data_IF_303134328326
#
_entry.id   IF_303134328326
#
_cell.length_a   1.000
_cell.length_b   1.000
_cell.length_c   1.000
_cell.angle_alpha   90.00
_cell.angle_beta   90.00
_cell.angle_gamma   90.00
#
_symmetry.space_group_name_H-M   'P 1'
#
loop_
_entity.id
_entity.type
_entity.pdbx_description
1 polymer ?
#
# COMPACT_ATOMS: atom_id res chain seq x y z
N UNK A 1 -2.81 21.51 -6.00
CA UNK A 1 -2.10 21.61 -7.13
C UNK A 1 -3.10 22.28 -7.55
N UNK A 2 -2.64 23.46 -8.42
CA UNK A 2 -3.61 24.24 -9.44
C UNK A 2 -4.47 23.25 -10.62
N UNK A 3 -5.66 23.02 -10.39
CA UNK A 3 -6.30 22.79 -11.21
C UNK A 3 -6.10 22.50 -12.64
N UNK A 4 -5.55 21.66 -13.78
CA UNK A 4 -5.65 21.23 -14.74
C UNK A 4 -3.95 22.03 -15.61
N UNK A 5 -3.39 23.22 -14.95
CA UNK A 5 -2.61 23.81 -15.52
C UNK A 5 -0.90 22.36 -15.55
N UNK A 6 -1.05 20.92 -15.11
CA UNK A 6 0.15 20.38 -15.69
C UNK A 6 -0.26 19.53 -17.34
N UNK A 7 -1.75 20.05 -17.54
CA UNK A 7 -2.13 19.38 -19.02
C UNK A 7 -1.72 20.01 -20.24
N UNK A 8 -1.64 21.25 -19.72
CA UNK A 8 -0.86 21.79 -20.85
C UNK A 8 0.62 21.67 -21.30
N UNK A 9 1.23 20.80 -20.07
CA UNK A 9 2.31 19.95 -20.72
C UNK A 9 2.17 18.43 -21.45
N UNK A 10 0.99 18.41 -21.51
CA UNK A 10 0.96 17.23 -22.34
C UNK A 10 -0.12 17.26 -23.88
N UNK A 11 0.59 16.25 -24.98
CA UNK A 11 0.59 16.89 -25.96
C UNK A 11 -0.50 15.74 -26.89
N UNK A 12 -0.35 14.36 -26.24
CA UNK A 12 -1.53 13.45 -26.39
C UNK A 12 -1.66 12.19 -25.49
N UNK A 13 -2.88 11.60 -25.17
CA UNK A 13 -3.15 10.65 -24.01
C UNK A 13 -3.90 9.27 -25.11
N UNK A 14 -3.05 8.62 -24.77
CA UNK A 14 -3.76 6.69 -25.26
C UNK A 14 -4.34 6.13 -24.16
N UNK A 15 -5.60 5.50 -24.25
CA UNK A 15 -5.35 4.55 -23.13
C UNK A 15 -6.15 3.26 -23.89
N UNK A 16 -5.43 1.96 -23.06
CA UNK A 16 -6.09 1.18 -23.72
C UNK A 16 -6.54 0.02 -22.63
N UNK A 17 -7.14 -1.24 -22.60
CA UNK A 17 -7.51 -1.93 -21.35
C UNK A 17 -6.50 -3.45 -21.82
N UNK A 18 -5.87 -3.71 -19.99
CA UNK A 18 -5.55 -5.16 -20.03
C UNK A 18 -6.42 -5.83 -19.25
N UNK A 19 -6.10 -7.54 -19.24
CA UNK A 19 -6.18 -7.90 -18.64
C UNK A 19 -5.32 -9.49 -18.63
N UNK A 20 -4.25 -9.40 -17.39
CA UNK A 20 -3.04 -10.10 -17.38
C UNK A 20 -2.94 -10.94 -16.46
N UNK A 21 -2.40 -12.25 -16.30
CA UNK A 21 -3.19 -13.10 -15.51
C UNK A 21 -1.73 -13.30 -14.36
N UNK A 22 -2.25 -13.85 -13.39
CA UNK A 22 -1.40 -13.51 -12.36
C UNK A 22 -1.10 -15.35 -12.65
N UNK A 23 0.86 -15.19 -11.84
CA UNK A 23 1.18 -16.02 -11.23
C UNK A 23 0.42 -17.60 -10.90
N UNK A 24 -0.10 -16.89 -9.34
CA UNK A 24 -1.28 -17.41 -8.99
C UNK A 24 -2.18 -17.13 -8.21
N UNK A 25 -3.19 -17.83 -8.64
CA UNK A 25 -4.40 -17.21 -7.55
C UNK A 25 -4.85 -16.62 -6.43
N UNK A 26 -4.40 -15.26 -6.23
CA UNK A 26 -4.82 -14.81 -4.40
C UNK A 26 -5.97 -15.03 -4.11
N UNK A 27 -5.98 -15.49 -3.07
CA UNK A 27 -7.26 -15.76 -2.10
C UNK A 27 -7.52 -14.17 -1.37
N UNK A 28 -8.63 -13.96 -1.89
CA UNK A 28 -9.15 -12.35 -0.96
C UNK A 28 -10.47 -12.82 -0.21
N UNK A 29 -10.64 -11.94 0.33
CA UNK A 29 -11.70 -11.60 1.33
C UNK A 29 -13.02 -11.82 0.34
N UNK A 30 -12.86 -11.14 -0.99
CA UNK A 30 -13.84 -10.70 -1.53
C UNK A 30 -13.96 -11.99 -3.25
N UNK A 31 -13.39 -13.08 -2.60
CA UNK A 31 -13.37 -14.28 -3.73
C UNK A 31 -11.62 -14.45 -4.15
N UNK A 32 -11.37 -15.97 -4.91
CA UNK A 32 -10.26 -15.93 -5.51
C UNK A 32 -9.80 -15.14 -6.58
N UNK A 33 -9.09 -13.89 -6.79
CA UNK A 33 -8.56 -13.60 -8.26
C UNK A 33 -7.50 -13.80 -8.81
N UNK A 34 -7.70 -14.54 -9.55
CA UNK A 34 -6.29 -14.94 -11.29
C UNK A 34 -5.45 -14.19 -12.20
N UNK A 35 -6.39 -13.32 -12.19
CA UNK A 35 -5.99 -11.89 -13.35
C UNK A 35 -5.91 -10.69 -12.76
N UNK A 36 -5.64 -9.25 -13.45
CA UNK A 36 -5.64 -8.47 -12.58
C UNK A 36 -6.30 -7.71 -14.11
N UNK A 37 -7.25 -6.72 -14.14
CA UNK A 37 -7.47 -5.67 -15.08
C UNK A 37 -7.39 -4.45 -14.95
N UNK A 38 -7.17 -3.89 -15.79
CA UNK A 38 -7.08 -1.97 -15.75
C UNK A 38 -7.08 -1.47 -17.25
N UNK A 39 -6.79 -0.01 -16.89
CA UNK A 39 -6.83 0.69 -17.99
C UNK A 39 -5.07 1.10 -17.95
N UNK A 40 -4.29 0.91 -18.65
CA UNK A 40 -2.90 1.77 -19.17
C UNK A 40 -3.19 2.86 -20.00
N UNK A 41 -2.54 3.82 -19.24
CA UNK A 41 -2.37 5.32 -20.01
C UNK A 41 -0.90 5.46 -20.10
N UNK A 42 -0.92 5.86 -21.93
CA UNK A 42 0.47 6.55 -22.04
C UNK A 42 0.12 8.27 -22.65
N UNK A 43 0.89 8.81 -22.37
CA UNK A 43 0.93 10.54 -21.81
C UNK A 43 2.32 10.96 -22.82
N UNK A 44 1.94 11.50 -23.95
CA UNK A 44 2.78 12.39 -24.37
C UNK A 44 2.85 13.82 -24.02
N UNK A 45 4.14 13.76 -22.90
CA UNK A 45 4.39 15.31 -22.68
C UNK A 45 5.62 16.30 -23.42
N UNK A 46 5.39 17.28 -22.52
CA UNK A 46 7.01 18.48 -23.09
C UNK A 46 8.22 17.57 -22.38
N UNK A 47 8.08 16.56 -21.51
CA UNK A 47 9.29 16.14 -20.56
C UNK A 47 9.41 14.47 -20.91
N UNK A 48 8.58 14.26 -21.90
CA UNK A 48 9.30 12.64 -22.41
C UNK A 48 7.59 11.98 -22.20
N UNK A 49 8.04 10.52 -22.14
CA UNK A 49 6.42 9.87 -22.20
C UNK A 49 6.75 8.94 -20.98
N UNK A 50 5.30 9.81 -20.68
CA UNK A 50 5.11 8.89 -18.88
C UNK A 50 3.65 8.21 -19.40
N UNK A 51 3.90 7.19 -18.11
CA UNK A 51 2.40 5.65 -17.83
C UNK A 51 1.74 6.17 -16.64
N UNK A 52 0.57 5.82 -16.31
CA UNK A 52 -0.35 5.22 -15.40
C UNK A 52 -0.76 4.33 -15.56
N UNK A 53 -2.06 3.92 -14.17
CA UNK A 53 -2.53 2.57 -14.93
C UNK A 53 -3.68 3.32 -13.54
N UNK A 54 -4.90 2.79 -14.33
CA UNK A 54 -6.57 2.90 -13.81
C UNK A 54 -6.92 1.50 -13.60
N UNK A 55 -6.76 0.97 -12.21
CA UNK A 55 -6.92 -0.39 -11.95
C UNK A 55 -7.60 -0.96 -11.20
N UNK A 56 -9.31 -0.50 -10.91
CA UNK A 56 -9.90 -0.60 -9.67
C UNK A 56 -9.31 -2.48 -9.24
N UNK A 57 -9.49 -2.48 -8.26
CA UNK A 57 -9.33 -3.79 -7.68
C UNK A 57 -10.89 -4.51 -7.25
N UNK A 58 -11.17 -5.69 -7.75
CA UNK A 58 -12.44 -5.99 -7.45
C UNK A 58 -12.65 -6.24 -5.70
N UNK A 59 -13.79 -5.57 -5.31
CA UNK A 59 -14.48 -5.68 -3.85
C UNK A 59 -13.68 -4.64 -3.11
N UNK A 60 -12.66 -4.64 -3.22
CA UNK A 60 -12.01 -2.81 -2.53
C UNK A 60 -12.85 -1.91 -3.06
N UNK A 61 -12.69 -1.23 -4.26
CA UNK A 61 -13.94 -0.71 -5.54
C UNK A 61 -14.95 -0.86 -5.29
N UNK A 62 -16.20 -0.32 -5.65
CA UNK A 62 -17.56 -0.32 -5.81
C UNK A 62 -17.44 -0.12 -7.42
N UNK A 63 -16.33 1.12 -8.14
CA UNK A 63 -16.49 1.07 -9.52
C UNK A 63 -15.96 0.23 -10.01
N UNK A 64 -16.86 0.09 -11.01
CA UNK A 64 -15.92 -1.06 -11.97
C UNK A 64 -15.27 -0.44 -13.67
N UNK A 65 -14.37 -1.41 -13.86
CA UNK A 65 -13.61 -0.96 -14.58
C UNK A 65 -14.37 -0.32 -15.70
N UNK A 66 -15.51 -0.10 -16.49
CA UNK A 66 -16.12 0.36 -17.44
C UNK A 66 -16.65 1.99 -16.91
N UNK A 67 -17.10 1.78 -15.36
CA UNK A 67 -17.22 2.89 -15.19
C UNK A 67 -15.95 3.81 -14.45
N UNK A 68 -14.92 3.42 -13.94
CA UNK A 68 -13.35 3.84 -14.55
C UNK A 68 -12.89 4.41 -15.57
N UNK A 69 -13.39 3.67 -16.87
CA UNK A 69 -13.12 4.57 -18.24
C UNK A 69 -13.91 5.89 -18.66
N UNK A 70 -15.26 5.57 -17.94
CA UNK A 70 -16.22 6.35 -18.87
C UNK A 70 -15.90 7.75 -17.72
N UNK A 71 -15.32 7.81 -16.21
CA UNK A 71 -15.21 8.52 -15.64
C UNK A 71 -13.88 9.49 -16.23
N UNK A 72 -12.64 8.58 -16.19
CA UNK A 72 -11.73 8.76 -17.08
C UNK A 72 -11.89 9.90 -18.07
N UNK A 73 -12.31 9.26 -18.97
CA UNK A 73 -12.91 10.22 -20.11
C UNK A 73 -13.54 11.07 -20.34
N UNK A 74 -14.61 11.53 -19.17
CA UNK A 74 -15.21 12.62 -19.19
C UNK A 74 -14.40 13.54 -18.25
N UNK A 75 -13.26 13.18 -17.90
CA UNK A 75 -12.80 14.20 -17.18
C UNK A 75 -11.18 14.67 -18.03
N UNK A 76 -10.69 13.97 -18.94
CA UNK A 76 -10.01 14.17 -19.82
C UNK A 76 -10.58 14.95 -21.08
N UNK A 77 -11.83 15.29 -21.27
CA UNK A 77 -12.84 15.93 -21.83
C UNK A 77 -12.77 17.05 -21.59
N UNK A 78 -13.13 17.52 -20.34
CA UNK A 78 -13.44 18.56 -19.28
C UNK A 78 -11.87 18.76 -18.55
N UNK A 79 -11.03 19.24 -19.00
CA UNK A 79 -9.14 19.42 -18.38
C UNK A 79 -9.45 20.37 -17.46
N UNK A 80 -9.94 21.66 -17.34
CA UNK A 80 -10.02 22.98 -16.66
C UNK A 80 -10.93 22.74 -15.27
N UNK A 81 -11.81 21.48 -15.55
CA UNK A 81 -12.73 20.94 -14.49
C UNK A 81 -12.05 19.53 -13.55
N UNK A 82 -10.92 19.33 -13.75
CA UNK A 82 -9.94 18.42 -13.28
C UNK A 82 -9.65 18.75 -11.72
N UNK A 83 -10.62 17.99 -10.78
CA UNK A 83 -9.80 18.06 -9.24
C UNK A 83 -10.00 16.71 -8.92
N UNK A 84 -8.96 16.83 -8.73
CA UNK A 84 -8.37 15.08 -8.30
C UNK A 84 -8.65 14.39 -7.03
N UNK A 85 -8.81 15.59 -6.32
CA UNK A 85 -9.69 14.99 -4.56
C UNK A 85 -10.42 14.78 -4.88
N UNK A 86 -11.67 14.84 -6.14
CA UNK A 86 -13.36 14.51 -5.86
C UNK A 86 -13.74 13.45 -6.68
N UNK A 87 -12.63 12.90 -7.51
CA UNK A 87 -12.12 11.52 -7.96
C UNK A 87 -12.08 10.01 -7.55
N UNK A 88 -12.76 9.12 -8.43
CA UNK A 88 -12.89 7.57 -7.82
C UNK A 88 -11.16 7.41 -7.63
N UNK A 89 -11.01 6.33 -6.31
CA UNK A 89 -9.41 6.40 -6.01
C UNK A 89 -8.84 5.61 -7.11
N UNK A 90 -9.08 5.06 -8.41
CA UNK A 90 -8.09 4.37 -9.93
C UNK A 90 -8.11 6.07 -10.26
N UNK A 91 -9.08 6.44 -10.50
CA UNK A 91 -9.02 7.87 -11.91
C UNK A 91 -8.32 8.76 -10.91
N UNK A 92 -8.23 8.98 -9.52
CA UNK A 92 -7.54 10.15 -9.23
C UNK A 92 -6.13 9.66 -8.69
N UNK A 93 -5.81 8.57 -8.86
CA UNK A 93 -4.43 7.61 -8.37
C UNK A 93 -3.77 7.79 -9.92
N UNK A 94 -4.30 7.66 -11.28
CA UNK A 94 -3.61 7.40 -12.61
C UNK A 94 -3.29 9.19 -12.90
N UNK A 95 -4.54 9.93 -12.73
CA UNK A 95 -4.35 11.17 -12.98
C UNK A 95 -3.23 12.17 -12.06
N UNK A 96 -3.68 11.82 -10.79
CA UNK A 96 -2.54 12.67 -9.69
C UNK A 96 -1.08 11.69 -9.84
N UNK A 97 -0.84 10.79 -10.46
CA UNK A 97 0.41 10.22 -10.84
C UNK A 97 1.17 10.57 -11.96
N UNK A 98 0.58 11.63 -12.99
CA UNK A 98 1.12 12.16 -14.23
C UNK A 98 0.84 13.87 -13.67
N UNK A 99 0.22 14.52 -12.87
CA UNK A 99 -0.26 15.80 -12.62
C UNK A 99 1.29 15.91 -11.59
N UNK A 100 1.37 14.80 -10.51
CA UNK A 100 2.75 15.03 -9.57
C UNK A 100 4.52 15.20 -10.28
N UNK A 101 4.16 13.93 -11.10
CA UNK A 101 5.22 14.27 -11.99
C UNK A 101 5.70 14.95 -12.64
N UNK A 102 5.07 15.91 -13.32
CA UNK A 102 4.97 16.87 -14.38
C UNK A 102 5.12 18.28 -13.33
N UNK A 103 4.67 18.70 -11.99
CA UNK A 103 4.93 19.56 -11.25
C UNK A 103 5.94 19.13 -9.86
N UNK A 104 6.41 18.48 -9.93
CA UNK A 104 7.63 18.01 -9.25
C UNK A 104 8.94 18.03 -9.62
N UNK A 105 9.87 18.80 -9.09
CA UNK A 105 11.28 18.60 -9.56
C UNK A 105 11.65 16.78 -9.30
N UNK A 106 12.02 16.09 -10.24
CA UNK A 106 13.09 14.47 -9.65
C UNK A 106 14.01 15.22 -8.83
N UNK A 107 14.10 14.70 -7.33
CA UNK A 107 14.69 14.41 -6.60
C UNK A 107 15.75 13.51 -6.81
N UNK A 108 17.05 13.64 -6.10
CA UNK A 108 18.26 12.67 -6.38
C UNK A 108 17.96 12.20 -4.57
N UNK A 109 17.51 10.54 -4.58
CA UNK A 109 17.55 9.74 -3.76
C UNK A 109 17.98 8.24 -3.98
N UNK A 110 18.17 7.89 -2.22
CA UNK A 110 18.58 6.84 -2.60
C UNK A 110 17.05 6.00 -2.92
N UNK A 111 17.31 4.46 -3.32
CA UNK A 111 16.45 3.45 -4.02
C UNK A 111 15.43 3.44 -2.34
N UNK A 112 13.82 3.48 -2.13
CA UNK A 112 13.19 2.74 -0.92
C UNK A 112 13.92 1.08 -0.91
N UNK A 113 13.69 0.95 0.77
CA UNK A 113 13.96 -0.54 0.71
C UNK A 113 12.41 -1.10 0.37
N UNK A 114 12.37 -2.13 0.62
CA UNK A 114 10.80 -3.38 0.16
C UNK A 114 10.88 -3.84 1.38
N UNK A 115 9.70 -4.40 1.84
CA UNK A 115 9.26 -5.24 2.65
C UNK A 115 8.85 -6.49 1.88
N UNK A 116 9.46 -7.64 2.12
CA UNK A 116 9.03 -8.74 1.48
C UNK A 116 7.49 -9.22 1.70
N UNK A 117 7.00 -9.63 0.81
CA UNK A 117 5.51 -10.70 1.43
C UNK A 117 5.34 -11.97 1.53
N UNK A 118 5.22 -12.40 2.36
CA UNK A 118 5.28 -14.07 2.68
C UNK A 118 3.51 -14.34 3.02
N UNK A 119 3.08 -14.48 2.14
CA UNK A 119 1.26 -15.13 1.92
C UNK A 119 1.39 -16.60 2.71
N UNK A 120 -0.26 -16.40 3.05
CA UNK A 120 -0.54 -17.78 3.60
C UNK A 120 -0.25 -19.00 2.92
N UNK A 121 0.31 -19.82 3.74
CA UNK A 121 0.60 -21.39 3.25
C UNK A 121 1.75 -21.08 2.13
N UNK A 122 2.49 -19.97 2.08
CA UNK A 122 3.78 -19.82 1.27
C UNK A 122 5.07 -20.11 1.96
N UNK A 123 5.91 -20.86 1.41
CA UNK A 123 6.84 -21.61 2.22
C UNK A 123 8.22 -20.52 2.16
N UNK A 124 8.58 -20.14 3.19
CA UNK A 124 9.73 -19.12 2.89
C UNK A 124 10.81 -19.66 1.84
N UNK A 125 10.80 -18.93 1.03
CA UNK A 125 11.83 -19.31 -0.24
C UNK A 125 13.22 -18.23 0.31
N UNK A 126 14.65 -18.75 -0.18
CA UNK A 126 15.79 -17.82 -0.37
C UNK A 126 15.63 -16.78 -0.73
N UNK A 127 14.58 -16.36 -1.60
CA UNK A 127 14.19 -14.95 -1.96
C UNK A 127 14.00 -14.37 -0.40
N UNK A 128 12.97 -14.66 -0.31
CA UNK A 128 12.56 -14.14 0.89
C UNK A 128 13.00 -13.95 2.10
N UNK A 129 13.73 -14.83 2.75
CA UNK A 129 14.88 -14.49 3.73
C UNK A 129 15.73 -13.90 3.43
N UNK A 130 16.24 -12.91 2.04
CA UNK A 130 17.03 -12.14 2.04
C UNK A 130 16.58 -11.16 1.95
N UNK A 131 14.80 -10.32 2.48
CA UNK A 131 14.68 -9.89 2.90
C UNK A 131 14.85 -8.88 4.52
N UNK A 132 15.57 -7.73 4.85
CA UNK A 132 15.38 -7.36 6.42
C UNK A 132 14.29 -7.09 7.15
N UNK A 133 13.13 -7.14 6.07
CA UNK A 133 11.85 -6.66 6.86
C UNK A 133 10.76 -7.59 6.27
N UNK A 134 9.97 -8.61 6.69
CA UNK A 134 9.09 -9.33 5.76
C UNK A 134 7.74 -9.32 6.28
N UNK A 135 6.35 -9.43 5.91
CA UNK A 135 5.46 -9.24 6.27
C UNK A 135 4.54 -10.47 6.45
N UNK A 136 4.01 -11.10 7.51
CA UNK A 136 3.60 -11.79 7.37
C UNK A 136 2.31 -11.80 8.05
N UNK A 137 1.15 -12.01 7.04
CA UNK A 137 -0.67 -12.26 7.47
C UNK A 137 -0.61 -13.55 8.33
N UNK A 138 -1.32 -13.23 9.60
CA UNK A 138 -2.16 -14.39 10.42
C UNK A 138 -2.85 -14.80 9.87
N UNK A 139 -3.30 -16.07 10.45
CA UNK A 139 -4.26 -17.07 9.83
C UNK A 139 -5.19 -16.80 11.31
N UNK A 140 -6.38 -15.78 11.20
CA UNK A 140 -7.17 -15.22 12.09
C UNK A 140 -6.95 -14.91 13.41
N UNK A 141 -7.29 -15.27 14.79
CA UNK A 141 -6.53 -15.49 16.06
C UNK A 141 -6.58 -16.57 16.72
N UNK A 142 -6.03 -17.41 15.82
CA UNK A 142 -5.35 -18.84 16.09
C UNK A 142 -4.06 -18.89 17.17
N UNK A 143 -3.99 -18.41 18.36
CA UNK A 143 -2.58 -18.52 19.21
C UNK A 143 -1.36 -18.80 18.79
N UNK A 144 -1.52 -20.44 18.76
CA UNK A 144 -0.66 -21.54 18.50
C UNK A 144 -0.63 -21.92 17.61
N UNK A 145 -1.00 -21.81 16.46
CA UNK A 145 -0.74 -21.80 14.92
C UNK A 145 0.38 -20.49 14.47
N UNK A 146 -0.16 -19.69 14.91
CA UNK A 146 0.36 -18.22 14.92
C UNK A 146 1.85 -18.24 15.06
N UNK A 147 1.74 -18.97 16.08
CA UNK A 147 3.24 -18.77 17.45
C UNK A 147 4.65 -19.37 16.84
N UNK A 148 3.95 -20.24 16.40
CA UNK A 148 4.69 -21.40 15.44
C UNK A 148 5.12 -21.09 14.14
N UNK A 149 3.93 -20.35 13.58
CA UNK A 149 4.35 -20.35 12.24
C UNK A 149 5.49 -18.64 12.67
N UNK A 150 5.43 -17.70 13.36
CA UNK A 150 5.89 -16.77 13.33
C UNK A 150 7.73 -17.15 14.37
N UNK A 151 8.06 -18.42 14.42
CA UNK A 151 9.31 -18.77 15.13
C UNK A 151 9.58 -19.70 13.99
N UNK A 152 8.91 -20.12 13.20
CA UNK A 152 9.42 -21.00 12.19
C UNK A 152 9.88 -20.07 11.07
N UNK A 153 9.50 -18.78 10.30
CA UNK A 153 10.03 -18.12 9.75
C UNK A 153 11.22 -17.27 10.72
N UNK A 154 10.99 -16.61 12.06
CA UNK A 154 12.09 -15.74 12.34
C UNK A 154 13.49 -16.79 12.49
N UNK A 155 13.09 -18.21 12.72
CA UNK A 155 14.48 -19.03 12.47
C UNK A 155 15.10 -19.61 10.95
N UNK A 156 14.15 -19.02 10.03
CA UNK A 156 14.70 -19.22 8.51
C UNK A 156 15.06 -17.93 7.71
N UNK A 157 15.15 -16.66 9.02
CA UNK A 157 15.44 -15.07 9.02
C UNK A 157 16.95 -14.91 9.53
N UNK A 158 17.88 -14.49 8.98
CA UNK A 158 18.81 -13.37 9.70
C UNK A 158 18.28 -12.90 10.93
N UNK A 159 19.38 -12.74 11.95
CA UNK A 159 18.89 -12.55 13.34
C UNK A 159 18.88 -11.21 12.94
N UNK A 160 19.20 -9.91 12.09
CA UNK A 160 18.88 -8.68 11.87
C UNK A 160 17.37 -8.53 11.77
N UNK A 161 16.59 -9.20 10.64
CA UNK A 161 15.95 -9.20 9.72
C UNK A 161 14.18 -9.33 11.17
N UNK A 162 13.08 -8.18 10.60
CA UNK A 162 12.27 -8.22 11.47
C UNK A 162 10.78 -8.60 10.43
N UNK A 163 10.18 -8.81 11.70
CA UNK A 163 8.60 -9.12 10.95
C UNK A 163 7.38 -7.95 10.89
N UNK A 164 6.76 -7.76 10.63
CA UNK A 164 5.45 -6.99 10.68
C UNK A 164 4.58 -8.12 10.42
N UNK A 165 3.13 -8.09 11.49
CA UNK A 165 2.40 -8.99 11.50
C UNK A 165 1.13 -8.24 11.27
N UNK A 166 0.54 -9.01 10.06
CA UNK A 166 -0.66 -8.43 9.64
C UNK A 166 -1.74 -9.02 10.34
N UNK A 167 -2.73 -8.54 11.29
CA UNK A 167 -3.80 -9.19 12.23
C UNK A 167 -5.18 -9.21 11.42
N UNK A 168 -5.26 -8.03 10.41
CA UNK A 168 -6.63 -7.78 9.77
C UNK A 168 -8.13 -7.78 10.60
N UNK A 169 -8.30 -6.78 11.77
CA UNK A 169 -8.77 -6.06 12.35
C UNK A 169 -9.55 -7.51 13.06
N UNK A 170 -9.05 -8.23 13.66
CA UNK A 170 -9.60 -9.71 13.95
C UNK A 170 -9.56 -10.50 15.36
N UNK A 171 -8.55 -9.61 16.56
CA UNK A 171 -7.82 -9.78 17.49
C UNK A 171 -8.37 -9.50 19.17
N UNK A 172 -8.63 -9.97 19.43
CA UNK A 172 -8.90 -9.18 20.91
C UNK A 172 -7.46 -9.21 21.56
N UNK A 173 -7.64 -8.20 22.87
CA UNK A 173 -6.64 -7.42 23.62
C UNK A 173 -5.45 -8.51 23.99
N UNK A 174 -6.39 -9.78 24.63
CA UNK A 174 -6.11 -10.47 25.31
C UNK A 174 -5.28 -11.81 24.80
N UNK A 175 -5.62 -12.18 23.42
CA UNK A 175 -5.14 -12.81 22.29
C UNK A 175 -4.29 -12.49 22.12
N UNK A 176 -3.85 -11.05 21.73
CA UNK A 176 -2.94 -10.40 21.26
C UNK A 176 -1.68 -10.78 22.45
N UNK A 177 -1.55 -10.27 23.53
CA UNK A 177 -1.17 -10.28 24.60
C UNK A 177 -0.57 -11.28 25.04
N UNK A 178 -1.37 -12.73 24.61
CA UNK A 178 -1.15 -14.06 24.88
C UNK A 178 -0.03 -14.83 23.15
N UNK A 179 -0.24 -14.21 22.45
CA UNK A 179 0.91 -14.37 21.11
C UNK A 179 1.70 -13.87 21.94
N UNK A 180 2.19 -12.27 21.56
CA UNK A 180 3.18 -11.81 22.02
C UNK A 180 4.18 -12.61 23.64
N UNK A 181 3.54 -12.87 24.28
CA UNK A 181 4.25 -13.72 25.44
C UNK A 181 4.91 -15.37 24.59
N UNK A 182 4.62 -15.88 23.38
CA UNK A 182 5.01 -16.93 22.72
C UNK A 182 5.85 -16.61 21.62
N UNK A 183 6.04 -15.43 21.52
CA UNK A 183 7.03 -15.00 20.22
C UNK A 183 8.07 -14.11 20.87
N UNK A 184 9.55 -14.37 19.98
CA UNK A 184 10.48 -13.23 20.02
C UNK A 184 9.90 -11.90 19.45
N UNK A 185 9.53 -11.52 20.84
CA UNK A 185 8.97 -9.99 19.93
C UNK A 185 9.91 -8.57 19.99
N UNK A 186 11.03 -8.75 20.11
CA UNK A 186 12.17 -7.32 19.90
C UNK A 186 12.44 -8.27 18.12
N UNK A 187 11.53 -9.24 18.00
CA UNK A 187 12.20 -9.41 16.14
C UNK A 187 10.76 -8.93 15.48
N UNK A 188 9.82 -8.09 16.27
CA UNK A 188 8.38 -7.64 15.68
C UNK A 188 8.66 -6.44 15.20
N UNK A 189 8.49 -5.66 14.22
CA UNK A 189 9.00 -4.12 14.06
C UNK A 189 7.67 -3.30 14.26
N UNK A 190 6.79 -3.68 14.06
CA UNK A 190 5.09 -3.89 14.59
C UNK A 190 3.97 -4.81 14.28
N UNK A 191 2.64 -4.03 14.84
CA UNK A 191 1.27 -5.08 14.39
C UNK A 191 0.53 -4.74 13.66
N UNK A 192 0.31 -4.66 12.56
CA UNK A 192 -0.90 -3.58 11.52
C UNK A 192 -2.04 -4.45 11.79
N UNK A 193 -3.33 -3.50 12.02
CA UNK A 193 -4.44 -3.60 12.03
C UNK A 193 -4.61 -4.83 12.85
N UNK A 194 -4.71 -4.70 14.31
CA UNK A 194 -4.74 -5.97 15.28
C UNK A 194 -5.96 -5.69 15.82
N UNK A 195 -6.88 -4.56 16.29
CA UNK A 195 -8.55 -3.87 16.27
C UNK A 195 -8.85 -3.50 15.11
N UNK A 196 -10.15 -3.53 15.22
CA UNK A 196 -11.70 -3.57 14.55
C UNK A 196 -11.87 -2.07 14.40
N UNK A 197 -11.11 -1.09 15.25
CA UNK A 197 -11.69 0.14 15.45
C UNK A 197 -10.75 0.77 16.13
N UNK A 198 -10.54 2.35 15.58
CA UNK A 198 -9.50 2.64 16.28
C UNK A 198 -9.41 3.45 17.64
N UNK A 199 -10.49 3.26 18.09
CA UNK A 199 -10.78 3.80 19.95
C UNK A 199 -9.76 2.66 20.05
N UNK A 200 -9.60 1.34 19.72
CA UNK A 200 -9.17 0.05 20.95
C UNK A 200 -7.80 0.56 20.96
N UNK A 201 -7.00 1.75 20.38
CA UNK A 201 -5.73 1.76 19.90
C UNK A 201 -5.26 2.90 21.45
N UNK A 202 -6.47 3.62 21.97
CA UNK A 202 -6.11 4.68 22.90
C UNK A 202 -5.33 4.29 24.06
N UNK A 203 -5.07 2.75 24.19
CA UNK A 203 -4.05 2.66 25.54
C UNK A 203 -2.97 1.94 25.00
N UNK A 204 -2.42 1.60 23.96
CA UNK A 204 -1.74 0.95 23.59
C UNK A 204 -0.54 0.54 24.20
N UNK A 205 0.06 1.86 24.34
CA UNK A 205 1.62 1.71 25.10
C UNK A 205 1.30 1.07 26.96
N UNK A 206 0.13 0.91 27.34
CA UNK A 206 -0.53 0.58 28.59
C UNK A 206 0.25 -1.06 28.64
N UNK A 207 -0.39 -1.67 27.74
CA UNK A 207 -0.73 -2.68 27.37
C UNK A 207 0.33 -3.85 26.60
N UNK A 208 0.99 -2.82 26.10
CA UNK A 208 1.74 -3.29 24.46
C UNK A 208 3.51 -2.53 24.65
N UNK A 209 4.80 -3.38 24.36
CA UNK A 209 5.98 -2.85 23.81
C UNK A 209 6.02 -2.60 22.74
N UNK A 210 5.68 -3.72 21.67
CA UNK A 210 5.41 -3.65 20.26
C UNK A 210 4.77 -2.67 19.78
N UNK A 211 5.01 -1.89 18.59
CA UNK A 211 4.16 -0.99 18.44
C UNK A 211 3.45 -1.53 17.19
N UNK A 212 2.16 -0.62 16.60
CA UNK A 212 1.34 -0.63 15.88
C UNK A 212 1.49 0.37 14.61
N UNK A 213 0.62 -0.41 13.82
CA UNK A 213 0.71 0.55 12.46
C UNK A 213 -0.94 0.20 11.90
N UNK A 214 -1.11 0.87 11.13
CA UNK A 214 -2.64 1.58 11.18
C UNK A 214 -2.64 1.07 9.29
N UNK A 215 -3.20 0.40 8.55
CA UNK A 215 -3.63 -0.06 7.18
C UNK A 215 -5.31 0.26 6.39
N UNK A 216 -6.37 -0.83 6.98
CA UNK A 216 -7.74 -0.39 6.63
C UNK A 216 -8.04 0.59 7.85
N UNK A 217 -7.75 1.24 8.58
CA UNK A 217 -7.98 1.82 9.28
C UNK A 217 -7.34 3.44 9.36
N UNK A 218 -6.24 3.75 8.43
CA UNK A 218 -5.25 4.58 8.22
C UNK A 218 -6.06 6.21 7.80
N UNK A 219 -6.77 5.64 6.69
CA UNK A 219 -8.03 7.14 6.61
C UNK A 219 -8.20 7.40 7.70
N UNK A 220 -8.92 6.50 8.39
CA UNK A 220 -10.05 7.25 9.90
C UNK A 220 -8.83 7.78 10.87
N UNK A 221 -7.54 7.86 10.70
CA UNK A 221 -6.58 8.34 11.79
C UNK A 221 -6.50 9.93 11.60
N UNK A 222 -6.77 10.72 9.83
CA UNK A 222 -6.63 11.99 9.94
C UNK A 222 -7.84 12.66 10.61
N UNK A 223 -8.90 12.16 11.07
CA UNK A 223 -9.70 12.66 12.11
C UNK A 223 -9.82 12.71 13.77
N UNK A 224 -8.45 11.65 13.59
CA UNK A 224 -7.66 11.37 15.06
C UNK A 224 -6.49 11.37 15.05
N UNK A 225 -5.51 12.90 14.90
CA UNK A 225 -4.35 12.77 14.11
C UNK A 225 -3.47 12.87 15.84
N UNK A 226 -3.80 13.17 16.76
CA UNK A 226 -3.17 12.74 18.07
C UNK A 226 -3.14 11.10 18.73
N UNK A 227 -3.84 10.45 18.04
CA UNK A 227 -3.36 9.19 18.17
C UNK A 227 -2.28 8.58 17.45
N UNK A 228 -0.91 8.62 18.33
CA UNK A 228 0.23 8.50 18.04
C UNK A 228 1.14 7.95 19.22
N UNK A 229 0.72 7.51 20.15
CA UNK A 229 1.09 6.78 21.35
C UNK A 229 1.58 5.32 20.87
N UNK A 230 2.71 4.59 20.49
CA UNK A 230 2.98 3.33 19.80
C UNK A 230 2.41 3.03 18.49
N UNK A 231 2.09 3.99 17.57
CA UNK A 231 1.82 4.21 16.63
C UNK A 231 3.49 4.21 15.69
N UNK A 232 3.56 2.90 14.80
CA UNK A 232 4.77 2.99 14.48
C UNK A 232 4.49 4.01 12.63
N UNK A 233 3.65 3.35 12.18
CA UNK A 233 3.34 3.42 10.92
C UNK A 233 2.28 3.66 10.40
N UNK A 234 1.60 4.27 9.10
CA UNK A 234 0.28 4.44 8.36
C UNK A 234 1.07 3.41 7.29
N UNK A 235 0.18 2.74 6.94
CA UNK A 235 0.18 2.02 5.99
C UNK A 235 -0.88 2.12 4.79
N UNK A 236 -0.06 2.90 3.58
CA UNK A 236 -1.25 3.69 2.58
C UNK A 236 -1.11 2.76 1.52
N UNK A 237 -2.72 2.85 0.90
CA UNK A 237 -2.83 1.74 -0.36
C UNK A 237 -3.40 2.98 -1.40
N UNK A 238 -2.64 3.74 -1.94
CA UNK A 238 -2.99 4.56 -3.20
C UNK A 238 -3.87 4.21 -4.04
N UNK A 239 -3.73 3.04 -4.60
CA UNK A 239 -4.85 2.70 -4.96
C UNK A 239 -6.37 2.49 -4.39
N UNK A 240 -6.44 2.33 -2.95
CA UNK A 240 -7.50 2.23 -2.34
C UNK A 240 -8.20 4.04 -1.80
N UNK A 241 -7.11 4.74 -1.71
CA UNK A 241 -7.53 6.33 -0.99
C UNK A 241 -7.75 6.95 -2.42
N UNK A 242 -7.27 6.78 -3.13
CA UNK A 242 -6.76 7.62 -3.91
C UNK A 242 -5.41 8.85 -3.82
N UNK A 243 -4.80 9.10 -4.92
CA UNK A 243 -3.85 9.96 -4.55
C UNK A 243 -3.71 11.04 -3.78
N UNK A 244 -4.71 11.83 -4.10
CA UNK A 244 -5.11 12.95 -3.00
C UNK A 244 -5.04 12.94 -1.43
N UNK A 245 -6.12 11.66 -1.10
CA UNK A 245 -5.78 11.26 0.29
C UNK A 245 -4.29 10.66 0.38
N UNK A 246 -3.49 10.06 -0.11
CA UNK A 246 -2.53 9.79 -0.25
C UNK A 246 -1.77 10.34 0.55
N UNK A 247 -1.82 11.75 -0.37
CA UNK A 247 -0.83 12.65 0.08
C UNK A 247 -0.84 13.70 1.44
N UNK A 248 -2.21 13.52 1.45
CA UNK A 248 -2.83 13.90 2.90
C UNK A 248 -2.26 13.23 3.90
N UNK A 249 -2.48 11.70 3.58
CA UNK A 249 -1.66 11.15 4.84
C UNK A 249 -0.15 10.59 5.15
N UNK A 250 0.34 11.15 4.00
CA UNK A 250 1.79 11.10 4.37
C UNK A 250 2.31 12.33 4.65
N UNK A 251 1.34 13.51 4.41
CA UNK A 251 2.06 15.04 5.00
C UNK A 251 2.53 14.83 6.57
N UNK A 252 0.47 14.73 6.88
CA UNK A 252 0.39 14.31 8.10
C UNK A 252 0.75 13.43 9.05
N UNK A 253 1.23 12.13 8.80
CA UNK A 253 2.16 11.27 9.77
C UNK A 253 3.36 11.74 9.67
N UNK A 254 4.48 12.24 8.44
CA UNK A 254 5.43 12.60 8.72
C UNK A 254 5.61 14.22 9.91
N UNK A 255 4.27 14.96 9.59
CA UNK A 255 4.40 16.00 10.74
C UNK A 255 4.16 15.74 12.05
N UNK A 256 3.68 14.04 12.21
CA UNK A 256 3.36 13.41 13.48
C UNK A 256 4.83 12.79 13.87
N UNK A 257 5.93 12.83 12.82
CA UNK A 257 6.76 11.55 13.48
C UNK A 257 6.79 10.22 12.83
N UNK A 258 5.72 9.90 12.56
CA UNK A 258 5.15 8.79 11.98
C UNK A 258 5.94 8.09 10.98
N UNK A 259 5.91 6.91 10.65
CA UNK A 259 6.83 6.65 9.28
C UNK A 259 5.28 6.24 7.99
N UNK A 260 5.32 6.45 6.98
CA UNK A 260 4.64 6.17 5.94
C UNK A 260 4.98 4.83 5.08
N UNK A 261 4.21 3.90 4.95
CA UNK A 261 4.90 2.69 4.44
C UNK A 261 3.39 2.45 2.87
N UNK A 262 3.74 3.19 2.00
CA UNK A 262 2.99 2.99 0.80
C UNK A 262 3.10 1.51 0.68
N UNK A 263 1.90 0.96 0.29
CA UNK A 263 1.87 -0.53 -0.18
C UNK A 263 1.18 -0.59 -1.50
N UNK A 264 1.27 -1.86 -1.93
CA UNK A 264 0.78 -2.00 -3.79
C UNK A 264 -0.82 -2.78 -3.00
N UNK A 265 -1.83 -3.26 -4.13
CA UNK A 265 -2.87 -3.85 -4.42
C UNK A 265 -2.42 -4.45 -5.30
N UNK A 266 -1.46 -5.61 -5.89
CA UNK A 266 -1.09 -5.83 -6.90
C UNK A 266 -1.74 -5.44 -8.28
N UNK A 267 -1.17 -3.97 -8.34
CA UNK A 267 -0.71 -3.22 -9.27
C UNK A 267 0.16 -3.62 -10.42
N UNK A 268 0.18 -3.34 -11.96
CA UNK A 268 1.23 -3.61 -12.68
C UNK A 268 2.73 -2.68 -12.09
N UNK A 269 3.24 -3.25 -12.93
CA UNK A 269 4.95 -2.47 -12.80
C UNK A 269 5.39 -1.29 -13.28
N UNK A 270 4.24 -0.61 -14.37
CA UNK A 270 3.92 0.80 -14.62
C UNK A 270 3.61 1.35 -12.65
N UNK A 271 2.70 1.08 -12.49
CA UNK A 271 1.98 1.52 -10.89
C UNK A 271 2.85 1.48 -9.77
N UNK A 272 3.86 0.34 -9.71
CA UNK A 272 4.44 -0.21 -9.01
C UNK A 272 5.55 0.82 -9.47
N UNK A 273 6.53 1.11 -9.90
CA UNK A 273 7.60 2.47 -10.53
C UNK A 273 7.15 3.89 -9.70
N UNK A 274 5.79 4.13 -10.07
CA UNK A 274 5.48 5.20 -9.57
C UNK A 274 5.47 5.43 -8.18
N UNK A 275 5.34 4.15 -7.90
CA UNK A 275 5.02 3.80 -6.23
C UNK A 275 6.66 4.30 -5.24
N UNK A 276 7.65 3.87 -6.32
CA UNK A 276 9.14 3.58 -5.84
C UNK A 276 9.60 5.15 -6.24
N UNK A 277 9.31 5.76 -7.41
CA UNK A 277 9.62 7.08 -7.28
C UNK A 277 8.88 7.83 -6.94
N UNK A 278 7.73 8.14 -6.22
CA UNK A 278 7.13 8.86 -4.64
C UNK A 278 7.60 8.61 -3.28
N UNK A 279 7.56 7.36 -3.37
CA UNK A 279 8.86 6.58 -2.02
C UNK A 279 10.22 7.41 -1.83
N UNK A 280 10.85 7.54 -2.90
CA UNK A 280 12.00 8.44 -3.31
C UNK A 280 11.57 9.62 -2.88
N UNK A 281 10.64 10.31 -3.71
CA UNK A 281 10.35 11.66 -3.90
C UNK A 281 9.96 11.95 -2.38
N UNK A 282 9.16 11.85 -1.88
CA UNK A 282 9.19 11.91 -0.63
C UNK A 282 9.73 11.29 0.98
N UNK A 283 10.52 10.67 0.58
CA UNK A 283 12.37 10.51 1.43
C UNK A 283 11.96 9.47 2.58
N UNK A 284 10.82 8.24 2.22
CA UNK A 284 10.49 7.32 2.92
C UNK A 284 11.31 6.55 3.22
N UNK A 285 12.10 6.15 4.47
CA UNK A 285 12.66 5.69 5.55
C UNK A 285 12.26 3.97 5.55
N UNK A 286 10.69 4.09 5.71
CA UNK A 286 10.52 2.82 6.32
C UNK A 286 10.21 1.42 5.26
N UNK A 287 10.61 0.00 4.99
CA UNK A 287 10.40 -0.81 4.31
C UNK A 287 9.27 -0.54 3.70
N UNK A 288 9.08 -0.28 2.57
CA UNK A 288 7.56 -0.47 1.29
C UNK A 288 7.25 -1.72 1.10
N UNK A 289 5.60 -1.66 0.72
CA UNK A 289 5.09 -2.78 0.63
C UNK A 289 4.87 -3.06 -1.42
N UNK A 290 6.09 -2.80 -1.28
CA UNK A 290 6.02 -3.48 -3.04
C UNK A 290 6.45 -4.88 -3.59
N UNK A 291 6.36 -5.73 -2.98
CA UNK A 291 6.32 -7.02 -2.88
C UNK A 291 5.84 -8.05 -3.77
N UNK A 292 4.47 -7.37 -3.94
CA UNK A 292 3.78 -7.86 -5.06
C UNK A 292 3.95 -8.28 -6.40
N UNK A 293 4.68 -7.19 -6.99
CA UNK A 293 4.98 -7.76 -8.51
C UNK A 293 5.21 -8.88 -8.71
N UNK A 294 6.10 -9.75 -7.86
CA UNK A 294 6.37 -11.24 -8.10
C UNK A 294 4.96 -12.18 -8.21
N UNK A 295 4.07 -11.75 -8.50
CA UNK A 295 2.68 -11.94 -8.73
C UNK A 295 2.35 -12.24 -10.42
N UNK A 296 2.67 -11.58 -11.11
CA UNK A 296 2.40 -10.29 -12.42
C UNK A 296 3.36 -11.49 -12.93
N UNK A 297 2.88 -12.13 -14.25
CA UNK A 297 3.49 -13.04 -15.12
C UNK A 297 4.59 -11.96 -16.16
N UNK A 298 5.63 -12.33 -16.04
CA UNK A 298 6.77 -11.60 -16.92
C UNK A 298 6.22 -12.17 -18.28
N UNK A 299 5.79 -10.66 -19.10
CA UNK A 299 5.81 -10.97 -19.83
C UNK A 299 7.22 -11.24 -21.10
#
# INVERSE_FOLDING_TARGET
MDSGQWLDQVTRVECWRYDAALTVTLPTRFGPIASRQGLMLRWETNQGILYSEAAPFPGLQTQSLSETFLELQRQLSQPDAIDIATLSPPVSLALGAIAYRLSEPVLSGSAPTVCGLLSEGQPLSPRLAAFDTLKLKLQGNHIEPNAALIRQVLDGLESTASLRLDCAGNWSRNDLLTLLAQIPEHRIAYIEDPFAALSDYSQWTQDFTTPFALDDLASQWLSQPTLTDGLAALVVKPLVVGFATTQLLAKAAQRAGIDVVLSSVYESSVQLNFYYWLAQQWQLSAAQGFDTGQYWQAD
#
